data_IF_149841924017
#
_entry.id   IF_149841924017
#
_cell.length_a   1.000
_cell.length_b   1.000
_cell.length_c   1.000
_cell.angle_alpha   90.00
_cell.angle_beta   90.00
_cell.angle_gamma   90.00
#
_symmetry.space_group_name_H-M   'P 1'
#
loop_
_entity.id
_entity.type
_entity.pdbx_description
1 polymer ?
#
# COMPACT_ATOMS: atom_id res chain seq x y z
N UNK A 1 44.28 47.91 54.27
CA UNK A 1 45.00 46.83 53.29
C UNK A 1 44.05 45.66 54.07
N UNK A 2 43.52 45.35 53.42
CA UNK A 2 42.47 43.61 54.15
C UNK A 2 41.93 42.73 52.60
N UNK A 3 42.28 41.35 52.65
CA UNK A 3 42.29 40.84 51.11
C UNK A 3 40.28 40.47 50.91
N UNK A 4 39.80 41.00 50.03
CA UNK A 4 38.66 40.49 49.27
C UNK A 4 39.10 39.11 48.57
N UNK A 5 39.39 38.05 49.35
CA UNK A 5 39.57 36.63 48.09
C UNK A 5 38.63 35.73 48.80
N UNK A 6 37.29 35.15 48.38
CA UNK A 6 37.25 33.82 48.71
C UNK A 6 35.36 33.96 48.47
N UNK A 7 34.53 34.85 48.24
CA UNK A 7 33.14 34.61 47.82
C UNK A 7 33.16 34.13 46.50
N UNK A 8 33.87 33.26 45.37
CA UNK A 8 33.39 32.49 44.42
C UNK A 8 33.40 31.21 44.44
N UNK A 9 34.03 30.61 45.36
CA UNK A 9 33.99 29.11 45.60
C UNK A 9 32.86 28.08 45.64
N UNK A 10 32.26 28.94 46.79
CA UNK A 10 30.41 28.83 47.09
C UNK A 10 29.47 28.54 46.11
N UNK A 11 29.37 29.43 45.04
CA UNK A 11 28.36 29.39 44.42
C UNK A 11 28.53 28.20 42.99
N UNK A 12 29.84 28.05 43.10
CA UNK A 12 29.81 26.84 41.50
C UNK A 12 29.75 25.42 42.33
N UNK A 13 29.10 25.04 43.62
CA UNK A 13 29.00 24.24 43.81
C UNK A 13 27.76 23.61 44.36
N UNK A 14 26.55 25.17 43.68
CA UNK A 14 25.25 24.25 44.12
C UNK A 14 24.12 24.26 42.40
N UNK A 15 24.92 24.21 41.74
CA UNK A 15 24.70 23.89 39.93
C UNK A 15 24.89 22.81 39.44
N UNK A 16 25.43 21.75 40.41
CA UNK A 16 25.47 20.47 39.98
C UNK A 16 25.07 19.18 40.30
N UNK A 17 23.96 19.93 41.28
CA UNK A 17 23.27 18.87 41.55
C UNK A 17 21.64 19.00 41.49
N UNK A 18 21.06 19.83 40.22
CA UNK A 18 19.62 19.79 39.87
C UNK A 18 19.81 19.11 38.32
N UNK A 19 20.53 17.99 37.84
CA UNK A 19 20.50 17.74 36.90
C UNK A 19 20.46 16.05 36.89
N UNK A 20 20.55 15.64 37.86
CA UNK A 20 20.61 13.76 38.18
C UNK A 20 18.91 13.62 39.11
N UNK A 21 17.89 14.11 38.73
CA UNK A 21 16.56 13.79 39.45
C UNK A 21 15.52 13.18 38.04
N UNK A 22 16.16 12.87 36.86
CA UNK A 22 15.71 12.82 35.60
C UNK A 22 15.81 11.81 34.94
N UNK A 23 16.14 10.24 35.65
CA UNK A 23 16.93 9.67 34.91
C UNK A 23 16.57 7.78 35.16
N UNK A 24 15.26 7.87 35.63
CA UNK A 24 15.18 5.77 36.13
C UNK A 24 13.57 6.04 35.99
N UNK A 25 13.60 5.79 34.56
CA UNK A 25 11.99 5.30 33.85
C UNK A 25 13.08 4.37 32.23
N UNK A 26 13.34 3.21 32.32
CA UNK A 26 14.04 2.61 31.41
C UNK A 26 13.06 2.56 29.82
N UNK A 27 12.64 3.41 29.92
CA UNK A 27 11.93 3.99 28.34
C UNK A 27 12.52 4.64 27.34
N UNK A 28 13.21 4.38 26.09
CA UNK A 28 13.68 5.11 25.05
C UNK A 28 13.23 6.20 24.82
N UNK A 29 13.77 7.26 24.98
CA UNK A 29 13.63 8.81 25.01
C UNK A 29 12.98 8.89 23.31
N UNK A 30 11.86 9.82 23.61
CA UNK A 30 10.88 10.05 22.33
C UNK A 30 12.21 11.26 21.64
N UNK A 31 11.81 11.43 19.83
CA UNK A 31 12.67 12.03 19.27
C UNK A 31 12.57 13.75 19.92
N UNK A 32 11.68 13.99 20.37
CA UNK A 32 10.75 15.00 21.13
C UNK A 32 11.88 15.16 22.30
N UNK A 33 11.82 14.54 23.20
CA UNK A 33 12.70 14.70 24.53
C UNK A 33 14.24 14.18 24.28
N UNK A 34 15.06 13.99 23.38
CA UNK A 34 15.85 14.37 22.12
C UNK A 34 15.95 15.63 21.91
N UNK A 35 15.26 16.38 20.97
CA UNK A 35 15.11 17.53 20.46
C UNK A 35 15.40 18.61 21.68
N UNK A 36 14.20 18.17 22.48
CA UNK A 36 14.26 19.57 23.58
C UNK A 36 15.97 19.45 24.51
N UNK A 37 16.54 18.64 25.30
CA UNK A 37 17.42 17.97 25.50
C UNK A 37 18.88 18.60 24.78
N UNK A 38 19.01 18.92 23.73
CA UNK A 38 20.06 18.90 22.76
C UNK A 38 19.46 20.69 22.50
N UNK A 39 18.24 21.01 22.56
CA UNK A 39 17.92 22.53 22.59
C UNK A 39 18.67 23.01 23.58
N UNK A 40 18.38 22.71 24.51
CA UNK A 40 18.59 23.22 26.33
C UNK A 40 20.19 23.42 26.10
N UNK A 41 20.67 21.96 25.96
CA UNK A 41 22.30 21.83 25.95
C UNK A 41 22.85 23.23 25.46
N UNK A 42 22.46 23.15 24.02
CA UNK A 42 23.00 24.11 23.00
C UNK A 42 23.06 25.44 23.19
N UNK A 43 21.44 26.00 23.57
CA UNK A 43 20.76 27.02 24.31
C UNK A 43 21.60 27.55 25.03
N UNK A 44 21.69 26.73 26.39
CA UNK A 44 22.54 27.33 27.17
C UNK A 44 24.19 27.47 27.04
N UNK A 45 24.70 26.83 26.51
CA UNK A 45 25.98 26.93 25.97
C UNK A 45 26.22 28.16 24.87
N UNK A 46 25.54 28.80 24.36
CA UNK A 46 25.40 29.72 23.57
C UNK A 46 25.04 31.11 24.26
N UNK A 47 23.98 30.73 24.96
CA UNK A 47 23.50 32.10 25.82
C UNK A 47 24.41 32.14 27.04
N UNK A 48 24.95 31.19 27.14
CA UNK A 48 26.47 31.16 28.77
C UNK A 48 27.39 32.26 28.05
N UNK A 49 27.99 31.67 26.65
CA UNK A 49 28.92 32.56 26.21
C UNK A 49 28.74 34.13 25.35
N UNK A 50 27.48 34.16 25.56
CA UNK A 50 27.30 35.94 24.82
C UNK A 50 26.86 36.42 26.41
N UNK A 51 26.40 35.96 27.65
CA UNK A 51 26.22 36.38 28.88
C UNK A 51 27.37 36.68 29.46
N UNK A 52 28.44 36.09 29.14
CA UNK A 52 30.20 36.27 29.68
C UNK A 52 30.78 37.66 28.84
N UNK A 53 30.39 37.69 28.00
CA UNK A 53 30.71 38.76 27.08
C UNK A 53 30.11 40.48 28.04
N UNK A 54 28.80 40.43 28.08
CA UNK A 54 28.12 41.17 28.74
C UNK A 54 28.30 41.18 30.76
N UNK A 55 28.70 40.04 31.30
CA UNK A 55 29.32 40.24 32.80
C UNK A 55 28.83 39.84 32.98
N UNK A 56 27.33 38.88 32.94
CA UNK A 56 26.17 37.62 33.69
C UNK A 56 26.22 36.50 32.55
N UNK A 57 26.91 35.62 32.84
CA UNK A 57 27.45 34.03 32.20
C UNK A 57 26.06 33.46 32.83
N UNK A 58 25.69 33.51 33.89
CA UNK A 58 24.71 32.60 34.47
C UNK A 58 23.30 32.76 34.42
N UNK A 59 23.01 34.08 34.06
CA UNK A 59 21.77 35.13 33.24
C UNK A 59 21.30 34.21 31.65
N UNK A 60 22.61 34.29 30.88
CA UNK A 60 22.37 34.22 29.42
C UNK A 60 22.03 32.97 29.52
N UNK A 61 23.13 31.90 30.33
CA UNK A 61 23.29 30.83 30.11
C UNK A 61 21.11 29.90 30.57
N UNK A 62 20.56 30.84 31.58
CA UNK A 62 19.50 30.45 31.99
C UNK A 62 18.16 30.92 30.83
N UNK A 63 18.55 32.11 29.96
CA UNK A 63 17.55 32.26 29.24
C UNK A 63 17.84 31.44 27.54
N UNK A 64 19.15 31.56 27.67
CA UNK A 64 19.42 30.35 26.21
C UNK A 64 18.73 29.15 26.93
N UNK A 65 18.59 28.41 27.91
CA UNK A 65 18.48 27.19 27.93
C UNK A 65 16.99 27.07 27.46
N UNK A 66 16.53 27.75 28.35
CA UNK A 66 14.72 27.97 28.36
C UNK A 66 14.31 28.01 26.60
N UNK A 67 15.14 29.36 26.00
CA UNK A 67 14.51 29.05 24.66
C UNK A 67 15.54 27.97 23.60
N UNK A 68 16.61 27.53 24.25
CA UNK A 68 16.45 26.09 23.26
C UNK A 68 15.91 24.94 23.70
N UNK A 69 15.39 24.63 25.19
CA UNK A 69 14.14 24.19 25.04
C UNK A 69 13.27 23.91 24.35
N UNK A 70 12.54 25.06 24.36
CA UNK A 70 11.57 25.30 23.47
C UNK A 70 11.41 25.35 21.91
N UNK A 71 12.39 25.63 21.41
CA UNK A 71 13.11 25.89 20.16
C UNK A 71 13.25 23.98 19.65
N UNK A 72 13.89 22.70 20.74
CA UNK A 72 14.31 22.47 20.36
C UNK A 72 13.06 21.26 20.09
N UNK A 73 12.45 21.52 21.16
CA UNK A 73 10.72 20.57 21.24
C UNK A 73 10.38 20.71 20.22
N UNK A 74 9.90 21.95 19.33
CA UNK A 74 9.09 22.50 18.36
C UNK A 74 10.09 21.48 17.07
N UNK A 75 11.40 21.48 16.95
CA UNK A 75 11.66 20.89 15.79
C UNK A 75 11.73 19.12 16.40
N UNK A 76 12.01 19.14 17.13
CA UNK A 76 11.45 17.34 17.42
C UNK A 76 10.56 16.50 17.38
N UNK A 77 8.98 17.85 17.39
CA UNK A 77 7.93 17.34 16.88
C UNK A 77 7.54 17.33 15.33
N UNK A 78 8.18 18.25 14.85
CA UNK A 78 8.22 17.95 13.85
C UNK A 78 8.90 17.16 12.80
N UNK A 79 10.24 17.04 13.49
CA UNK A 79 10.39 15.41 12.95
C UNK A 79 10.31 14.12 13.29
N UNK A 80 9.66 13.99 14.03
CA UNK A 80 8.90 12.52 14.62
C UNK A 80 7.34 12.82 13.48
N UNK A 81 6.73 13.58 13.29
CA UNK A 81 5.60 13.85 12.36
C UNK A 81 6.02 13.54 10.76
N UNK A 82 7.27 13.23 10.54
CA UNK A 82 8.06 13.37 9.50
C UNK A 82 8.55 11.45 9.30
N UNK A 83 9.31 11.57 10.23
CA UNK A 83 9.24 9.71 10.53
C UNK A 83 8.56 8.55 10.65
N UNK A 84 7.02 9.24 10.74
CA UNK A 84 6.17 8.47 10.95
C UNK A 84 5.53 8.42 9.79
N UNK A 85 5.38 9.49 9.34
CA UNK A 85 4.77 9.59 7.43
C UNK A 85 5.72 8.65 6.49
N UNK A 86 7.04 8.51 7.11
CA UNK A 86 8.04 8.12 6.36
C UNK A 86 7.82 6.34 6.39
N UNK A 87 7.63 6.14 7.89
CA UNK A 87 7.16 4.82 8.28
C UNK A 87 6.26 3.97 7.45
N UNK A 88 4.92 5.09 6.92
CA UNK A 88 4.00 4.74 6.41
C UNK A 88 3.92 4.44 5.20
N UNK A 89 4.58 5.62 4.54
CA UNK A 89 4.99 5.42 3.32
C UNK A 89 5.52 4.00 2.49
N UNK A 90 6.30 4.13 4.05
CA UNK A 90 7.53 2.76 3.33
C UNK A 90 6.84 1.17 3.71
N UNK A 91 5.75 1.41 4.46
CA UNK A 91 5.21 0.13 4.71
C UNK A 91 4.09 0.42 3.46
N UNK A 92 3.79 1.10 3.25
CA UNK A 92 2.58 1.01 1.43
C UNK A 92 3.35 0.37 0.62
N UNK A 93 4.55 0.89 0.36
CA UNK A 93 5.62 0.33 -0.44
C UNK A 93 5.99 -0.94 -0.17
N UNK A 94 6.00 -1.16 0.56
CA UNK A 94 6.11 -2.68 1.03
C UNK A 94 5.27 -3.66 0.72
N UNK A 95 4.21 -3.24 1.39
CA UNK A 95 2.77 -3.91 1.00
C UNK A 95 2.27 -4.22 -0.71
N UNK A 96 2.67 -3.02 -1.58
CA UNK A 96 2.77 -3.05 -2.79
C UNK A 96 3.57 -3.95 -3.31
N UNK A 97 4.92 -3.92 -3.30
CA UNK A 97 5.42 -4.66 -3.67
C UNK A 97 5.64 -6.23 -3.41
N UNK A 98 5.13 -6.51 -2.30
CA UNK A 98 4.63 -7.94 -1.73
C UNK A 98 3.42 -8.50 -2.93
N UNK A 99 2.45 -7.37 -3.40
CA UNK A 99 1.32 -7.78 -4.41
C UNK A 99 1.65 -8.28 -5.75
N UNK A 100 2.56 -7.46 -6.07
CA UNK A 100 3.56 -6.99 -7.34
C UNK A 100 4.13 -8.60 -7.39
N UNK A 101 5.05 -9.07 -6.20
CA UNK A 101 5.28 -9.90 -6.73
C UNK A 101 4.83 -11.30 -5.95
N UNK A 102 3.23 -11.40 -5.68
CA UNK A 102 2.26 -12.25 -5.99
C UNK A 102 1.77 -12.10 -7.28
N UNK A 103 1.45 -11.51 -8.18
CA UNK A 103 0.83 -11.13 -8.91
C UNK A 103 1.81 -11.51 -10.09
N UNK A 104 3.22 -11.27 -9.90
CA UNK A 104 4.36 -12.29 -10.80
C UNK A 104 4.21 -13.57 -10.96
N UNK A 105 4.24 -14.27 -9.56
CA UNK A 105 4.04 -15.39 -9.27
C UNK A 105 2.96 -16.56 -10.12
N UNK A 106 1.73 -15.66 -9.92
CA UNK A 106 0.60 -16.05 -10.59
C UNK A 106 0.69 -15.93 -12.21
N UNK A 107 1.34 -15.19 -12.24
CA UNK A 107 1.14 -14.97 -13.98
C UNK A 107 2.12 -15.99 -14.32
N UNK A 108 3.05 -16.28 -13.49
CA UNK A 108 4.25 -17.34 -14.16
C UNK A 108 3.89 -18.87 -14.47
N UNK A 109 3.00 -18.85 -12.90
CA UNK A 109 2.39 -20.25 -12.59
C UNK A 109 1.09 -20.57 -13.82
N UNK A 110 0.25 -19.43 -14.53
CA UNK A 110 -0.68 -19.49 -15.45
C UNK A 110 0.06 -19.79 -17.10
N UNK A 111 0.98 -18.73 -16.96
CA UNK A 111 1.79 -18.91 -18.33
C UNK A 111 2.39 -20.40 -18.79
N UNK A 112 3.35 -21.27 -17.63
CA UNK A 112 3.55 -22.34 -17.40
C UNK A 112 2.25 -23.88 -18.28
N UNK A 113 1.12 -23.01 -17.85
CA UNK A 113 0.15 -24.24 -18.49
C UNK A 113 -0.35 -23.55 -19.76
N UNK A 114 0.32 -22.12 -20.67
CA UNK A 114 -0.45 -21.77 -21.87
C UNK A 114 -1.37 -20.78 -21.62
N UNK A 115 -1.53 -20.35 -20.16
CA UNK A 115 -2.62 -19.53 -20.07
C UNK A 115 -2.33 -18.01 -20.29
N UNK A 116 -3.10 -17.51 -21.09
CA UNK A 116 -2.33 -15.98 -20.84
C UNK A 116 -2.81 -15.03 -19.96
N UNK A 117 -2.11 -14.29 -19.13
CA UNK A 117 -2.31 -13.41 -18.36
C UNK A 117 -1.64 -12.36 -17.90
N UNK A 118 -2.40 -11.08 -17.50
CA UNK A 118 -1.86 -10.06 -17.62
C UNK A 118 -1.93 -9.02 -16.23
N UNK A 119 -1.33 -8.38 -15.86
CA UNK A 119 -1.38 -7.49 -14.55
C UNK A 119 -2.34 -6.01 -15.24
N UNK A 120 -2.83 -6.09 -14.32
CA UNK A 120 -4.00 -4.82 -14.08
C UNK A 120 -4.11 -4.24 -13.09
N UNK A 121 -4.82 -2.92 -12.48
CA UNK A 121 -4.52 -1.85 -11.27
C UNK A 121 -5.92 -3.04 -10.64
N UNK A 122 -6.30 -4.00 -10.89
CA UNK A 122 -6.99 -4.65 -9.78
C UNK A 122 -6.63 -5.89 -9.66
N UNK A 123 -5.54 -6.60 -10.03
CA UNK A 123 -5.24 -7.92 -10.13
C UNK A 123 -4.77 -8.44 -11.02
N UNK A 124 -4.55 -9.49 -11.24
CA UNK A 124 -4.02 -10.75 -12.02
C UNK A 124 -5.66 -11.08 -13.10
N UNK A 125 -5.40 -10.55 -14.60
CA UNK A 125 -6.52 -10.72 -15.49
C UNK A 125 -6.12 -11.97 -16.44
N UNK A 126 -6.89 -12.88 -16.39
CA UNK A 126 -7.13 -14.24 -17.55
C UNK A 126 -8.02 -13.96 -18.59
N UNK A 127 -7.45 -13.73 -19.77
CA UNK A 127 -8.84 -13.64 -20.72
C UNK A 127 -9.29 -15.16 -21.39
N UNK A 128 -10.50 -14.92 -21.60
CA UNK A 128 -11.28 -16.48 -22.34
C UNK A 128 -11.92 -16.18 -22.95
N UNK A 129 -11.36 -15.98 -24.48
CA UNK A 129 -12.13 -15.89 -25.87
C UNK A 129 -13.05 -16.89 -26.01
N UNK A 130 -13.90 -16.33 -26.36
CA UNK A 130 -15.36 -17.12 -27.37
C UNK A 130 -15.24 -18.85 -27.85
N UNK A 131 -13.96 -19.03 -28.03
CA UNK A 131 -13.72 -20.47 -28.72
C UNK A 131 -13.89 -21.80 -27.39
N UNK A 132 -13.44 -21.06 -26.37
CA UNK A 132 -13.77 -22.10 -24.74
C UNK A 132 -15.53 -21.83 -25.08
N UNK A 133 -16.38 -21.75 -25.65
CA UNK A 133 -17.81 -21.44 -25.68
C UNK A 133 -18.21 -22.14 -26.94
N UNK A 134 -19.41 -23.40 -26.51
CA UNK A 134 -20.25 -23.17 -27.87
C UNK A 134 -20.57 -22.01 -28.32
N UNK A 135 -20.45 -22.55 -29.89
CA UNK A 135 -21.31 -21.37 -31.04
C UNK A 135 -22.51 -20.85 -30.07
N UNK A 136 -22.38 -19.67 -30.12
CA UNK A 136 -23.94 -18.58 -29.87
C UNK A 136 -24.77 -19.57 -28.13
N UNK A 137 -23.42 -19.92 -27.67
CA UNK A 137 -23.58 -20.43 -26.29
C UNK A 137 -22.86 -19.93 -25.17
N UNK A 138 -23.68 -19.98 -24.13
CA UNK A 138 -22.94 -19.83 -22.93
C UNK A 138 -22.26 -21.20 -22.20
N UNK A 139 -22.45 -22.47 -22.94
CA UNK A 139 -21.81 -23.96 -22.43
C UNK A 139 -20.67 -23.98 -22.55
N UNK A 140 -19.48 -24.29 -21.50
CA UNK A 140 -18.38 -24.06 -22.15
C UNK A 140 -18.16 -25.61 -23.04
N UNK A 141 -16.86 -25.05 -23.93
CA UNK A 141 -16.44 -26.67 -24.65
C UNK A 141 -15.98 -27.37 -23.44
N UNK A 142 -15.15 -28.45 -24.24
CA UNK A 142 -14.31 -29.40 -23.35
C UNK A 142 -13.18 -28.68 -22.62
N UNK A 143 -12.70 -28.17 -24.11
CA UNK A 143 -11.34 -27.31 -23.62
C UNK A 143 -11.26 -26.14 -22.75
N UNK A 144 -12.49 -25.03 -22.98
CA UNK A 144 -13.08 -23.83 -22.03
C UNK A 144 -13.07 -24.68 -20.92
N UNK A 145 -13.61 -25.96 -20.60
CA UNK A 145 -13.79 -26.20 -19.47
C UNK A 145 -12.78 -26.68 -18.32
N UNK A 146 -11.85 -27.16 -19.16
CA UNK A 146 -9.99 -27.76 -18.86
C UNK A 146 -10.04 -26.89 -18.75
N UNK A 147 -9.55 -25.30 -18.99
CA UNK A 147 -8.65 -24.15 -18.97
C UNK A 147 -9.54 -23.68 -18.07
N UNK A 148 -10.48 -23.38 -17.32
CA UNK A 148 -11.13 -22.99 -16.38
C UNK A 148 -10.75 -24.01 -15.13
N UNK A 149 -10.80 -25.67 -15.24
CA UNK A 149 -10.37 -26.00 -14.10
C UNK A 149 -8.88 -26.07 -13.97
N UNK A 150 -8.21 -25.54 -15.05
CA UNK A 150 -6.62 -25.48 -14.84
C UNK A 150 -6.21 -24.04 -13.92
N UNK A 151 -7.42 -22.73 -14.41
CA UNK A 151 -7.18 -21.56 -14.08
C UNK A 151 -7.63 -21.69 -12.32
N UNK A 152 -8.73 -22.73 -11.77
CA UNK A 152 -9.13 -22.65 -10.75
C UNK A 152 -8.05 -23.79 -9.70
N UNK A 153 -7.50 -24.12 -10.31
CA UNK A 153 -6.28 -25.42 -9.52
C UNK A 153 -5.15 -24.06 -9.11
N UNK A 154 -5.07 -23.04 -10.04
CA UNK A 154 -3.98 -22.10 -9.64
C UNK A 154 -4.27 -21.33 -8.87
N UNK A 155 -5.70 -20.78 -8.78
CA UNK A 155 -6.81 -19.57 -7.85
C UNK A 155 -6.22 -20.20 -6.36
N UNK A 156 -6.89 -21.58 -6.58
CA UNK A 156 -6.42 -22.22 -4.90
C UNK A 156 -5.38 -22.69 -4.29
N UNK A 157 -4.43 -22.90 -5.11
CA UNK A 157 -2.99 -22.90 -4.54
C UNK A 157 -2.45 -21.57 -4.25
N UNK A 158 -2.60 -20.91 -5.33
CA UNK A 158 -1.94 -19.64 -4.95
C UNK A 158 -2.39 -18.26 -4.79
N UNK A 159 -3.64 -18.24 -4.50
CA UNK A 159 -4.25 -17.13 -4.38
C UNK A 159 -5.75 -17.73 -3.47
N UNK A 160 -5.96 -18.25 -2.59
CA UNK A 160 -7.35 -18.78 -1.97
C UNK A 160 -8.59 -17.81 -1.61
N UNK A 161 -7.56 -16.76 -0.87
CA UNK A 161 -8.46 -15.90 -0.43
C UNK A 161 -8.35 -14.96 -1.07
N UNK A 162 -8.24 -14.68 -2.42
CA UNK A 162 -7.97 -13.67 -3.13
C UNK A 162 -9.65 -13.53 -3.72
N UNK A 163 -10.36 -12.13 -3.39
CA UNK A 163 -11.63 -12.47 -4.80
C UNK A 163 -11.32 -12.38 -6.38
N UNK A 164 -12.19 -13.20 -6.46
CA UNK A 164 -12.46 -13.05 -7.91
C UNK A 164 -13.63 -13.04 -9.22
N UNK A 165 -13.22 -11.78 -10.18
CA UNK A 165 -14.71 -11.24 -10.57
C UNK A 165 -14.89 -11.92 -12.10
N UNK A 166 -15.72 -12.37 -12.20
CA UNK A 166 -15.29 -13.36 -14.04
C UNK A 166 -17.03 -11.71 -14.91
N UNK A 167 -16.35 -11.12 -15.43
CA UNK A 167 -16.34 -10.40 -16.26
C UNK A 167 -16.54 -10.97 -18.12
N UNK A 168 -18.23 -10.98 -18.57
CA UNK A 168 -18.28 -11.32 -19.98
C UNK A 168 -18.53 -10.17 -20.65
N UNK A 169 -17.72 -10.61 -21.60
CA UNK A 169 -18.20 -9.57 -22.78
C UNK A 169 -18.79 -9.66 -23.84
N UNK A 170 -19.27 -9.19 -24.58
CA UNK A 170 -19.64 -9.28 -25.86
C UNK A 170 -19.34 -8.07 -26.90
N UNK A 171 -19.50 -8.48 -28.90
CA UNK A 171 -18.99 -7.70 -29.79
C UNK A 171 -20.13 -7.03 -30.16
N UNK A 172 -20.35 -5.83 -30.47
CA UNK A 172 -21.38 -4.87 -30.96
C UNK A 172 -21.56 -4.96 -32.38
N UNK A 173 -22.48 -5.36 -32.69
CA UNK A 173 -22.50 -5.88 -34.71
C UNK A 173 -24.04 -5.05 -35.26
N UNK A 174 -24.80 -4.69 -33.94
CA UNK A 174 -25.92 -3.76 -34.26
C UNK A 174 -26.72 -3.39 -32.71
N UNK A 175 -27.09 -2.07 -33.08
CA UNK A 175 -27.75 -1.66 -31.57
C UNK A 175 -29.04 -2.89 -31.32
N UNK A 176 -29.56 -3.49 -32.45
CA UNK A 176 -30.84 -4.52 -32.19
C UNK A 176 -30.30 -5.73 -30.79
N UNK A 177 -29.04 -5.84 -31.45
CA UNK A 177 -28.69 -7.13 -30.25
C UNK A 177 -28.66 -6.66 -28.92
N UNK A 178 -28.22 -5.50 -28.51
CA UNK A 178 -27.71 -5.05 -27.29
C UNK A 178 -27.98 -5.71 -26.21
N UNK A 179 -29.81 -6.28 -25.89
CA UNK A 179 -30.33 -7.11 -24.83
C UNK A 179 -29.53 -8.24 -25.05
N UNK A 180 -29.47 -8.91 -25.73
CA UNK A 180 -29.32 -10.64 -25.96
C UNK A 180 -28.09 -10.41 -25.71
N UNK A 181 -26.99 -9.48 -26.41
CA UNK A 181 -25.65 -9.69 -25.67
C UNK A 181 -25.19 -9.22 -24.75
N UNK A 182 -26.07 -8.49 -23.92
CA UNK A 182 -25.84 -8.55 -22.47
C UNK A 182 -26.41 -9.71 -21.78
N UNK A 183 -27.25 -10.36 -22.34
CA UNK A 183 -27.66 -11.45 -21.53
C UNK A 183 -26.88 -12.86 -21.56
N UNK A 184 -26.16 -13.03 -22.58
CA UNK A 184 -25.17 -14.02 -23.35
C UNK A 184 -23.88 -13.46 -22.81
N UNK A 185 -23.82 -12.65 -22.19
CA UNK A 185 -22.46 -11.73 -21.72
C UNK A 185 -22.08 -12.67 -20.21
N UNK A 186 -23.56 -12.28 -19.73
CA UNK A 186 -23.86 -12.28 -17.94
C UNK A 186 -23.77 -13.97 -18.15
N UNK A 187 -24.76 -14.68 -19.04
CA UNK A 187 -24.60 -16.17 -18.88
C UNK A 187 -23.24 -17.01 -19.20
N UNK A 188 -22.83 -16.16 -20.39
CA UNK A 188 -20.76 -16.33 -19.79
C UNK A 188 -20.27 -16.41 -18.48
N UNK A 189 -20.59 -15.29 -18.23
CA UNK A 189 -19.95 -14.86 -16.89
C UNK A 189 -20.03 -15.67 -15.85
N UNK A 190 -21.65 -16.28 -15.65
CA UNK A 190 -22.00 -16.87 -14.64
C UNK A 190 -21.57 -18.46 -14.76
N UNK A 191 -21.63 -19.29 -15.91
CA UNK A 191 -20.79 -20.49 -16.09
C UNK A 191 -19.47 -20.83 -15.97
N UNK A 192 -19.03 -19.81 -16.09
CA UNK A 192 -17.05 -19.76 -15.91
C UNK A 192 -17.42 -19.72 -14.41
N UNK A 193 -18.17 -18.64 -13.58
CA UNK A 193 -18.07 -18.45 -11.92
C UNK A 193 -18.03 -20.45 -11.68
N UNK A 194 -19.51 -20.37 -11.97
CA UNK A 194 -19.95 -21.30 -11.45
C UNK A 194 -19.06 -23.24 -11.52
N UNK A 195 -18.10 -22.70 -12.88
CA UNK A 195 -17.27 -23.99 -12.72
C UNK A 195 -16.13 -23.57 -12.38
N UNK A 196 -15.50 -22.86 -11.78
CA UNK A 196 -14.48 -22.06 -10.60
C UNK A 196 -14.92 -22.86 -9.39
N UNK A 197 -16.12 -22.12 -9.03
CA UNK A 197 -16.68 -22.91 -7.68
C UNK A 197 -16.72 -24.44 -7.29
N UNK A 198 -17.28 -25.07 -8.65
CA UNK A 198 -17.60 -26.71 -9.30
C UNK A 198 -15.83 -27.37 -8.63
N UNK A 199 -14.89 -25.98 -9.52
CA UNK A 199 -13.41 -26.73 -9.19
C UNK A 199 -12.85 -26.61 -7.71
N UNK A 200 -13.69 -26.06 -6.63
CA UNK A 200 -13.28 -25.76 -4.93
C UNK A 200 -12.58 -24.62 -4.94
N UNK A 201 -12.93 -23.59 -6.02
CA UNK A 201 -12.65 -21.66 -5.33
C UNK A 201 -13.54 -21.66 -4.54
N UNK A 202 -13.51 -20.97 -4.00
CA UNK A 202 -14.39 -20.43 -2.77
C UNK A 202 -15.08 -19.45 -3.42
N UNK A 203 -16.95 -20.16 -3.22
CA UNK A 203 -18.01 -19.26 -3.59
C UNK A 203 -18.05 -17.85 -3.32
N UNK A 204 -17.69 -17.65 -1.99
CA UNK A 204 -17.94 -16.67 -1.14
C UNK A 204 -16.80 -14.93 -2.01
N UNK A 205 -16.09 -15.82 -2.44
CA UNK A 205 -14.85 -15.27 -3.17
C UNK A 205 -15.18 -14.72 -5.02
N UNK A 206 -16.35 -15.22 -5.41
CA UNK A 206 -16.45 -15.96 -6.78
C UNK A 206 -17.50 -14.09 -6.94
N UNK A 207 -17.40 -13.53 -7.77
CA UNK A 207 -18.47 -12.83 -8.40
C UNK A 207 -18.70 -13.26 -10.32
N UNK A 208 -19.58 -12.99 -10.58
CA UNK A 208 -20.22 -13.02 -11.96
C UNK A 208 -21.07 -11.87 -12.26
N UNK A 209 -20.35 -10.77 -13.57
CA UNK A 209 -21.35 -10.02 -14.22
C UNK A 209 -21.26 -10.27 -15.60
N UNK A 210 -22.34 -10.07 -16.59
CA UNK A 210 -22.15 -9.40 -17.67
C UNK A 210 -22.29 -7.85 -17.81
N UNK A 211 -20.82 -7.25 -18.71
CA UNK A 211 -21.09 -6.08 -19.34
C UNK A 211 -21.11 -5.96 -21.07
N UNK A 212 -21.89 -7.01 -21.49
CA UNK A 212 -22.51 -6.70 -22.65
C UNK A 212 -21.27 -6.13 -23.90
N UNK A 213 -21.40 -4.91 -24.32
CA UNK A 213 -20.62 -4.54 -25.18
C UNK A 213 -20.32 -3.56 -24.77
N UNK A 214 -19.97 -2.93 -23.59
CA UNK A 214 -19.81 -1.94 -23.27
C UNK A 214 -18.74 -1.44 -22.62
N UNK A 215 -17.47 -2.50 -23.02
CA UNK A 215 -16.34 -2.50 -22.60
C UNK A 215 -15.62 -2.83 -23.68
N UNK A 216 -15.33 -2.14 -24.63
CA UNK A 216 -14.56 -2.79 -25.94
C UNK A 216 -13.10 -3.06 -25.85
N UNK A 217 -12.08 -3.85 -25.87
CA UNK A 217 -11.09 -3.56 -25.86
C UNK A 217 -10.27 -3.50 -27.64
N UNK A 218 -10.85 -3.51 -28.65
CA UNK A 218 -10.86 -3.61 -29.80
C UNK A 218 -12.02 -3.13 -31.23
N UNK A 219 -12.23 -2.42 -32.24
CA UNK A 219 -12.66 -2.04 -33.07
C UNK A 219 -13.90 -3.08 -32.81
N UNK A 220 -15.25 -2.72 -33.35
CA UNK A 220 -15.91 -3.30 -33.21
C UNK A 220 -16.66 -3.24 -35.00
N UNK A 221 -15.43 -2.48 -36.17
CA UNK A 221 -15.72 -2.48 -37.16
C UNK A 221 -15.51 -3.70 -38.00
N UNK A 222 -14.02 -4.60 -37.62
CA UNK A 222 -13.77 -5.52 -38.03
C UNK A 222 -13.64 -6.78 -37.27
N UNK A 223 -13.91 -7.87 -38.10
CA UNK A 223 -14.25 -9.16 -37.28
C UNK A 223 -13.21 -10.01 -36.61
N UNK A 224 -11.76 -9.36 -36.71
CA UNK A 224 -10.61 -9.57 -35.70
C UNK A 224 -11.30 -8.45 -34.48
N UNK A 225 -11.33 -7.73 -34.62
CA UNK A 225 -11.63 -6.83 -33.45
C UNK A 225 -12.91 -7.82 -32.25
N UNK A 226 -13.96 -7.68 -33.44
CA UNK A 226 -14.79 -8.20 -32.38
C UNK A 226 -14.91 -9.73 -31.67
N UNK A 227 -13.92 -10.38 -32.37
CA UNK A 227 -13.57 -11.59 -31.66
C UNK A 227 -13.01 -11.42 -30.70
N UNK A 228 -12.23 -10.28 -30.46
CA UNK A 228 -11.47 -9.69 -29.40
C UNK A 228 -12.48 -9.18 -28.10
N UNK A 229 -13.28 -8.53 -28.85
CA UNK A 229 -13.92 -8.47 -27.79
C UNK A 229 -15.32 -9.38 -27.17
N UNK A 230 -15.53 -10.22 -28.14
CA UNK A 230 -16.55 -12.07 -27.58
C UNK A 230 -15.24 -12.41 -26.56
N UNK A 231 -15.30 -12.04 -25.32
CA UNK A 231 -14.24 -12.78 -24.01
C UNK A 231 -15.49 -12.84 -22.46
N UNK A 232 -14.44 -13.62 -21.76
CA UNK A 232 -14.58 -13.81 -20.67
C UNK A 232 -13.64 -13.32 -19.88
N UNK A 233 -13.26 -12.71 -19.20
CA UNK A 233 -12.03 -11.82 -18.12
C UNK A 233 -12.18 -12.56 -16.79
N UNK A 234 -11.36 -13.37 -16.10
CA UNK A 234 -11.53 -14.10 -15.04
C UNK A 234 -10.25 -13.15 -14.18
N UNK A 235 -10.71 -11.97 -13.28
CA UNK A 235 -9.98 -11.00 -12.60
C UNK A 235 -9.66 -11.49 -11.15
N UNK A 236 -8.38 -11.73 -10.47
CA UNK A 236 -8.18 -12.14 -9.67
C UNK A 236 -7.21 -11.21 -8.83
N UNK A 237 -8.77 -10.80 -7.94
CA UNK A 237 -7.96 -9.21 -7.35
C UNK A 237 -6.72 -9.15 -6.26
N UNK A 238 -6.27 -7.96 -6.54
CA UNK A 238 -5.01 -7.85 -5.07
C UNK A 238 -6.03 -7.76 -3.78
#
# INVERSE_FOLDING_TARGET
>A
MATRKNSWRAAALFISLLVIGAGCSGGSLTTREKGAGIGALGGAAAGGAIGAAVGHPGAGAAIGGVLGLGTGALIGDQLQGQEVKQAEQQKAIDQQRFELEKNRALIEELKKRNIEAHETSRGVMVNLPSVNFEFDSADLTRDGRNRVNQIASIIKREAPNRRVTVEGHASRESAAQESYNQRLSERRANTVGDELERSGVDGRNVSSRGLGTRAPIASNETEAGRQQNRRVEVIIEN
#
